data_IF_288459698366
#
_entry.id   IF_288459698366
#
_cell.length_a   1.000
_cell.length_b   1.000
_cell.length_c   1.000
_cell.angle_alpha   90.00
_cell.angle_beta   90.00
_cell.angle_gamma   90.00
#
_symmetry.space_group_name_H-M   'P 1'
#
loop_
_entity.id
_entity.type
_entity.pdbx_description
1 polymer ?
#
# COMPACT_ATOMS: atom_id res chain seq x y z
N UNK A 1 -6.24 -12.88 -22.56
CA UNK A 1 -6.00 -14.26 -21.40
C UNK A 1 -4.52 -14.03 -20.67
N UNK A 2 -4.80 -14.98 -19.25
CA UNK A 2 -2.84 -14.82 -18.54
C UNK A 2 -2.52 -16.14 -18.68
N UNK A 3 -1.04 -15.89 -19.03
CA UNK A 3 -0.18 -17.36 -19.83
C UNK A 3 0.04 -17.72 -18.10
N UNK A 4 0.61 -16.89 -17.27
CA UNK A 4 1.74 -17.59 -16.30
C UNK A 4 0.00 -16.89 -14.67
N UNK A 5 -0.35 -17.85 -14.40
CA UNK A 5 -0.86 -17.98 -12.64
C UNK A 5 0.37 -17.41 -11.66
N UNK A 6 0.30 -16.37 -11.03
CA UNK A 6 1.01 -15.93 -10.15
C UNK A 6 0.01 -16.12 -8.61
N UNK A 7 0.04 -16.55 -7.61
CA UNK A 7 -0.25 -17.09 -6.43
C UNK A 7 1.15 -15.92 -5.27
N UNK A 8 -0.04 -14.87 -4.65
CA UNK A 8 1.12 -14.09 -3.46
C UNK A 8 1.22 -14.87 -2.96
N UNK A 9 0.16 -15.68 -2.09
CA UNK A 9 0.93 -17.00 -0.74
C UNK A 9 1.81 -17.84 -1.06
N UNK A 10 2.40 -17.58 -2.52
CA UNK A 10 3.56 -19.19 -2.90
C UNK A 10 4.88 -18.68 -2.33
N UNK A 11 5.37 -19.52 -2.00
CA UNK A 11 7.13 -19.55 -1.81
C UNK A 11 7.88 -18.34 -2.86
N UNK A 12 9.18 -18.24 -2.60
CA UNK A 12 9.68 -17.60 -3.22
C UNK A 12 10.23 -18.35 -4.46
N UNK A 13 10.57 -19.86 -3.41
CA UNK A 13 11.39 -20.55 -4.71
C UNK A 13 10.29 -20.77 -6.05
N UNK A 14 8.72 -21.62 -5.54
CA UNK A 14 7.86 -21.60 -6.77
C UNK A 14 7.93 -20.10 -7.65
N UNK A 15 7.64 -19.11 -6.59
CA UNK A 15 7.78 -17.61 -7.52
C UNK A 15 9.12 -17.86 -8.42
N UNK A 16 10.14 -18.26 -7.87
CA UNK A 16 11.44 -18.54 -9.08
C UNK A 16 11.08 -19.16 -10.02
N UNK A 17 10.64 -20.45 -9.92
CA UNK A 17 10.47 -21.29 -11.24
C UNK A 17 9.50 -20.70 -11.89
N UNK A 18 8.13 -19.82 -11.35
CA UNK A 18 7.45 -19.45 -12.58
C UNK A 18 7.67 -18.63 -13.72
N UNK A 19 9.15 -17.33 -12.57
CA UNK A 19 10.23 -16.54 -13.72
C UNK A 19 10.79 -17.41 -14.19
N UNK A 20 11.39 -18.19 -14.16
CA UNK A 20 12.22 -19.05 -15.25
C UNK A 20 11.34 -19.46 -16.59
N UNK A 21 10.19 -19.95 -16.28
CA UNK A 21 8.87 -20.58 -17.21
C UNK A 21 9.00 -18.82 -17.83
N UNK A 22 8.68 -18.02 -17.28
CA UNK A 22 8.44 -16.58 -17.66
C UNK A 22 9.41 -16.69 -19.11
N UNK A 23 10.81 -16.44 -18.63
CA UNK A 23 11.74 -16.57 -19.74
C UNK A 23 11.81 -17.82 -21.05
N UNK A 24 11.86 -18.51 -20.24
CA UNK A 24 11.67 -19.71 -21.23
C UNK A 24 10.50 -19.39 -22.53
N UNK A 25 9.49 -19.17 -22.08
CA UNK A 25 8.22 -19.49 -22.88
C UNK A 25 7.69 -17.99 -23.70
N UNK A 26 9.02 -16.82 -22.97
CA UNK A 26 8.80 -15.53 -24.05
C UNK A 26 7.39 -15.18 -24.16
N UNK A 27 6.52 -15.30 -23.51
CA UNK A 27 4.78 -15.06 -23.34
C UNK A 27 4.64 -13.47 -23.19
N UNK A 28 3.71 -13.03 -23.50
CA UNK A 28 3.47 -11.67 -22.90
C UNK A 28 2.66 -11.53 -21.24
N UNK A 29 3.27 -10.70 -20.65
CA UNK A 29 3.04 -10.84 -19.13
C UNK A 29 2.35 -9.41 -18.91
N UNK A 30 1.85 -9.41 -17.94
CA UNK A 30 1.27 -8.50 -17.07
C UNK A 30 1.92 -8.03 -15.68
N UNK A 31 1.72 -6.70 -14.92
CA UNK A 31 2.10 -6.39 -14.14
C UNK A 31 2.78 -6.58 -12.88
N UNK A 32 1.66 -8.00 -12.56
CA UNK A 32 2.38 -9.33 -11.48
C UNK A 32 3.09 -9.91 -12.25
N UNK A 33 3.29 -10.49 -13.08
CA UNK A 33 4.33 -11.40 -13.36
C UNK A 33 5.65 -10.18 -13.99
N UNK A 34 5.48 -9.50 -14.36
CA UNK A 34 6.65 -8.66 -14.40
C UNK A 34 7.05 -8.05 -13.21
N UNK A 35 6.54 -7.71 -11.98
CA UNK A 35 6.92 -7.48 -10.76
C UNK A 35 7.86 -8.69 -9.86
N UNK A 36 7.56 -10.16 -10.27
CA UNK A 36 7.80 -11.03 -9.72
C UNK A 36 9.54 -11.91 -10.70
N UNK A 37 8.93 -11.34 -11.87
CA UNK A 37 9.97 -11.48 -13.20
C UNK A 37 11.33 -10.64 -12.83
N UNK A 38 10.77 -9.38 -12.24
CA UNK A 38 11.97 -8.16 -11.60
C UNK A 38 13.04 -8.41 -10.52
N UNK A 39 12.05 -9.12 -9.90
CA UNK A 39 12.36 -9.26 -8.41
C UNK A 39 14.43 -10.62 -8.49
N UNK A 40 13.76 -11.42 -9.00
CA UNK A 40 14.55 -12.50 -9.85
C UNK A 40 15.69 -12.08 -10.66
N UNK A 41 15.54 -11.41 -11.50
CA UNK A 41 16.72 -10.42 -12.60
C UNK A 41 17.39 -9.26 -11.69
N UNK A 42 16.65 -8.92 -10.81
CA UNK A 42 17.51 -8.33 -10.09
C UNK A 42 18.06 -9.10 -8.51
N UNK A 43 18.30 -10.26 -8.26
CA UNK A 43 18.61 -10.61 -7.18
C UNK A 43 19.96 -10.69 -7.25
N UNK A 44 20.62 -10.59 -7.91
CA UNK A 44 22.25 -10.62 -7.95
C UNK A 44 22.88 -9.49 -7.69
N UNK A 45 22.22 -8.54 -8.26
CA UNK A 45 22.45 -7.23 -7.76
C UNK A 45 22.00 -6.70 -6.32
N UNK A 46 23.33 -6.90 -5.20
CA UNK A 46 23.28 -6.43 -3.62
C UNK A 46 22.94 -4.78 -3.52
N UNK A 47 23.30 -4.24 -4.45
CA UNK A 47 23.40 -2.74 -4.02
C UNK A 47 21.59 -2.67 -4.27
N UNK A 48 21.00 -3.34 -5.34
CA UNK A 48 19.54 -2.80 -5.02
C UNK A 48 18.75 -3.19 -4.10
N UNK A 49 18.04 -2.08 -2.92
CA UNK A 49 17.08 -2.68 -2.16
C UNK A 49 15.92 -3.00 -3.24
N UNK A 50 15.12 -3.71 -2.74
CA UNK A 50 13.64 -4.35 -3.56
C UNK A 50 12.18 -4.15 -2.60
N UNK A 51 11.35 -3.72 -3.10
CA UNK A 51 10.16 -4.06 -2.51
C UNK A 51 9.10 -4.12 -3.17
N UNK A 52 8.03 -4.25 -2.70
CA UNK A 52 6.57 -4.22 -3.70
C UNK A 52 6.02 -2.76 -3.49
N UNK A 53 5.33 -2.25 -4.64
CA UNK A 53 4.33 -1.18 -4.37
C UNK A 53 3.63 -1.24 -5.42
N UNK A 54 1.97 -1.80 -4.41
CA UNK A 54 0.59 -1.80 -4.74
C UNK A 54 -0.02 -0.60 -4.95
N UNK A 55 -0.57 -0.56 -5.99
CA UNK A 55 -1.72 0.67 -6.69
C UNK A 55 -3.01 0.09 -6.79
N UNK A 56 -3.86 0.74 -5.51
CA UNK A 56 -5.02 0.78 -5.75
C UNK A 56 -5.69 2.04 -6.36
N UNK A 57 -6.33 2.39 -7.86
CA UNK A 57 -7.08 3.42 -8.16
C UNK A 57 -8.82 3.24 -8.45
N UNK A 58 -9.32 4.03 -8.75
CA UNK A 58 -10.66 4.33 -8.73
C UNK A 58 -11.28 5.38 -10.51
N UNK A 59 -12.01 4.57 -11.23
CA UNK A 59 -12.14 5.23 -12.44
C UNK A 59 -13.21 4.89 -13.02
N UNK A 60 -14.16 5.56 -13.37
CA UNK A 60 -15.61 5.34 -13.69
C UNK A 60 -16.25 4.80 -12.55
N UNK A 61 -16.25 4.84 -11.13
CA UNK A 61 -16.43 3.77 -10.23
C UNK A 61 -16.21 2.13 -10.00
N UNK A 62 -15.03 1.98 -11.04
CA UNK A 62 -14.30 0.81 -11.01
C UNK A 62 -12.87 0.68 -10.10
N UNK A 63 -12.46 -0.34 -9.09
CA UNK A 63 -11.85 -0.52 -9.00
C UNK A 63 -10.34 -0.90 -9.77
N UNK A 64 -9.42 -0.01 -9.96
CA UNK A 64 -8.16 -0.98 -10.55
C UNK A 64 -6.88 -1.24 -9.86
N UNK A 65 -6.36 -2.06 -10.11
CA UNK A 65 -5.28 -2.48 -9.35
C UNK A 65 -3.82 -2.63 -10.03
N UNK A 66 -2.67 -2.34 -9.51
CA UNK A 66 -1.75 -2.26 -10.39
C UNK A 66 -0.28 -2.61 -9.54
N UNK A 67 0.53 -3.18 -10.08
CA UNK A 67 1.63 -3.29 -8.93
C UNK A 67 2.88 -2.88 -9.57
N UNK A 68 3.95 -2.79 -8.74
CA UNK A 68 5.48 -2.23 -9.13
C UNK A 68 6.58 -2.56 -8.54
N UNK A 69 7.63 -3.21 -8.86
CA UNK A 69 8.62 -3.46 -8.07
C UNK A 69 9.44 -1.89 -8.14
N UNK A 70 9.45 -1.36 -6.38
CA UNK A 70 10.49 -0.17 -6.16
C UNK A 70 11.75 -0.67 -5.90
N UNK A 71 12.35 0.24 -6.06
CA UNK A 71 13.70 0.02 -5.83
C UNK A 71 14.57 0.91 -5.48
N UNK A 72 15.65 0.89 -4.08
CA UNK A 72 16.43 2.20 -4.17
C UNK A 72 17.76 0.98 -3.95
N UNK A 73 18.93 2.42 -4.07
CA UNK A 73 19.88 2.43 -4.02
C UNK A 73 20.64 3.77 -4.71
N UNK A 74 21.73 3.99 -3.64
CA UNK A 74 22.46 5.25 -4.06
C UNK A 74 21.65 6.50 -3.70
N UNK A 75 21.53 6.19 -2.75
CA UNK A 75 20.48 7.03 -2.00
C UNK A 75 19.05 7.88 -2.55
N UNK A 76 18.60 7.57 -4.00
CA UNK A 76 17.98 7.35 -4.78
C UNK A 76 16.75 6.45 -4.86
N UNK A 77 15.91 6.48 -5.59
CA UNK A 77 14.71 5.71 -5.85
C UNK A 77 13.85 5.66 -7.16
N UNK A 78 13.93 4.24 -7.33
CA UNK A 78 13.01 4.03 -8.70
C UNK A 78 12.38 2.94 -8.99
N UNK A 79 12.15 2.66 -10.37
CA UNK A 79 11.09 1.23 -10.04
C UNK A 79 10.96 0.43 -11.86
N UNK A 80 10.84 -0.54 -11.13
CA UNK A 80 10.44 -1.51 -12.27
C UNK A 80 9.24 -2.45 -12.44
N UNK A 81 8.67 -2.26 -13.45
CA UNK A 81 7.64 -3.17 -13.54
C UNK A 81 6.84 -2.88 -15.26
N UNK A 82 5.78 -3.73 -15.25
CA UNK A 82 5.00 -3.00 -16.22
C UNK A 82 3.71 -3.02 -16.41
N UNK A 83 3.03 -2.01 -17.42
CA UNK A 83 2.01 -1.68 -17.25
C UNK A 83 1.15 -0.96 -18.74
N UNK A 84 0.01 -0.95 -18.91
CA UNK A 84 -0.34 -0.70 -20.49
C UNK A 84 0.19 1.17 -20.86
N UNK A 85 0.27 1.76 -19.55
CA UNK A 85 0.68 2.97 -20.09
C UNK A 85 2.10 3.32 -19.30
N UNK A 86 2.60 4.05 -20.59
CA UNK A 86 4.42 3.93 -19.78
C UNK A 86 5.01 4.99 -18.48
N UNK A 87 3.65 5.76 -18.23
CA UNK A 87 4.42 6.72 -17.00
C UNK A 87 3.65 5.77 -15.70
N UNK A 88 3.21 5.10 -15.95
CA UNK A 88 2.62 3.96 -14.59
C UNK A 88 3.62 2.66 -14.84
N UNK A 89 4.94 2.67 -15.44
CA UNK A 89 5.62 1.29 -15.25
C UNK A 89 7.23 1.39 -14.38
N UNK A 90 7.80 1.72 -15.93
CA UNK A 90 9.76 2.26 -15.39
C UNK A 90 9.91 3.52 -14.65
N UNK A 91 10.39 3.84 -13.89
CA UNK A 91 10.87 5.18 -13.30
C UNK A 91 12.51 4.77 -13.08
N UNK A 92 13.12 5.86 -13.48
CA UNK A 92 14.68 5.94 -13.36
C UNK A 92 15.16 5.74 -11.95
N UNK A 93 16.05 5.51 -11.59
CA UNK A 93 16.59 5.60 -10.14
C UNK A 93 17.08 7.29 -9.70
N UNK A 94 16.31 8.38 -10.01
CA UNK A 94 16.62 9.44 -10.20
C UNK A 94 16.13 10.49 -8.89
N UNK A 95 14.92 9.68 -8.73
CA UNK A 95 13.95 10.17 -7.02
C UNK A 95 14.60 10.27 -5.46
N UNK A 96 14.94 10.97 -5.17
CA UNK A 96 15.15 11.46 -4.16
C UNK A 96 14.92 11.09 -2.80
N UNK A 97 13.23 10.31 -2.87
CA UNK A 97 12.23 10.35 -1.41
C UNK A 97 11.79 9.94 -1.89
N UNK A 98 11.02 9.11 -1.47
CA UNK A 98 9.79 7.44 -1.60
C UNK A 98 8.77 8.43 -2.18
N UNK A 99 8.45 9.79 -1.23
CA UNK A 99 7.00 10.40 -1.52
C UNK A 99 7.18 10.89 -2.91
N UNK A 100 8.34 11.71 -3.21
CA UNK A 100 8.65 12.03 -4.53
C UNK A 100 8.18 10.71 -5.99
N UNK A 101 8.99 9.77 -5.00
CA UNK A 101 8.67 8.10 -6.61
C UNK A 101 7.10 8.27 -6.10
N UNK A 102 6.90 8.35 -5.24
CA UNK A 102 5.04 7.85 -5.45
C UNK A 102 4.15 9.04 -6.00
N UNK A 103 4.67 10.53 -5.70
CA UNK A 103 3.56 11.62 -6.09
C UNK A 103 4.19 11.54 -7.70
N UNK A 104 4.89 11.08 -8.06
CA UNK A 104 5.26 10.83 -9.55
C UNK A 104 4.18 9.85 -10.43
N UNK A 105 3.87 8.99 -9.30
CA UNK A 105 2.70 7.86 -10.03
C UNK A 105 1.57 8.41 -10.04
N UNK A 106 0.80 9.43 -8.52
CA UNK A 106 0.27 9.86 -8.18
C UNK A 106 -0.34 10.92 -9.20
N UNK A 107 0.57 11.77 -10.09
CA UNK A 107 0.12 12.73 -10.85
C UNK A 107 -0.17 11.99 -12.05
N UNK A 108 1.00 10.67 -12.66
CA UNK A 108 0.62 9.24 -13.73
C UNK A 108 -0.74 9.32 -14.19
N UNK A 109 -1.28 9.07 -12.51
CA UNK A 109 -2.56 7.98 -12.79
C UNK A 109 -3.95 9.49 -12.08
N UNK A 110 -3.70 10.35 -12.57
CA UNK A 110 -4.18 11.50 -12.64
C UNK A 110 -4.42 11.85 -13.90
N UNK A 111 -3.38 12.17 -14.68
CA UNK A 111 -3.50 12.64 -16.10
C UNK A 111 -4.48 11.22 -16.57
N UNK A 112 -4.29 10.12 -16.34
CA UNK A 112 -5.23 8.95 -16.76
C UNK A 112 -6.63 9.04 -16.20
N UNK A 113 -7.05 10.32 -15.70
CA UNK A 113 -8.21 10.24 -14.91
C UNK A 113 -9.05 9.52 -13.47
N UNK A 114 -7.57 8.70 -13.38
CA UNK A 114 -7.77 7.52 -12.09
C UNK A 114 -7.55 8.56 -11.36
N UNK A 115 -8.38 8.14 -10.50
CA UNK A 115 -8.14 8.74 -8.48
C UNK A 115 -7.72 7.75 -7.76
N UNK A 116 -6.59 7.87 -7.51
CA UNK A 116 -5.53 6.95 -6.41
C UNK A 116 -6.76 6.38 -4.99
N UNK A 117 -6.83 5.71 -4.40
CA UNK A 117 -7.73 5.51 -3.19
C UNK A 117 -6.32 4.68 -2.05
N UNK A 118 -5.87 4.28 -2.35
CA UNK A 118 -4.85 3.21 -1.83
C UNK A 118 -3.53 3.13 -2.32
N UNK A 119 -2.21 2.92 -1.80
CA UNK A 119 -0.93 2.68 -1.64
C UNK A 119 -0.55 1.56 -1.25
N UNK A 120 -0.14 0.20 -1.15
CA UNK A 120 0.63 -0.83 -0.25
C UNK A 120 2.70 -0.44 -0.51
N UNK A 121 2.80 -0.34 0.57
CA UNK A 121 4.01 -0.72 0.43
C UNK A 121 4.61 -2.22 0.87
N UNK A 122 5.42 -3.09 0.26
CA UNK A 122 5.90 -3.72 0.76
C UNK A 122 7.37 -3.93 1.58
N UNK A 123 7.65 -4.67 2.40
CA UNK A 123 9.02 -5.26 3.04
C UNK A 123 10.17 -5.43 2.18
N UNK A 124 11.18 -4.51 2.55
CA UNK A 124 12.19 -5.00 1.88
C UNK A 124 12.31 -6.78 1.43
N UNK A 125 12.66 -6.85 -0.08
CA UNK A 125 12.28 -8.12 -0.01
C UNK A 125 14.38 -9.31 -0.46
N UNK A 126 14.36 -9.78 0.94
CA UNK A 126 15.65 -10.87 1.01
C UNK A 126 16.37 -11.03 -0.26
N UNK A 127 17.80 -10.78 -0.91
CA UNK A 127 18.37 -11.17 -1.90
C UNK A 127 18.92 -12.73 -2.15
N UNK A 128 18.32 -13.36 -0.91
CA UNK A 128 18.62 -14.94 -0.80
C UNK A 128 17.69 -15.18 0.11
N UNK A 129 16.23 -15.52 -0.45
CA UNK A 129 15.31 -15.96 0.67
C UNK A 129 15.28 -17.24 1.45
N UNK A 130 15.26 -17.46 2.49
CA UNK A 130 14.79 -19.27 3.23
C UNK A 130 13.75 -20.16 2.45
N UNK A 131 14.05 -21.10 2.71
CA UNK A 131 13.37 -21.65 2.19
C UNK A 131 11.87 -21.62 2.91
N UNK A 132 10.54 -21.82 2.43
CA UNK A 132 9.20 -21.44 2.06
C UNK A 132 9.26 -19.89 2.73
N UNK A 133 10.21 -19.17 2.41
CA UNK A 133 9.56 -17.46 2.54
C UNK A 133 8.83 -17.12 1.38
N UNK A 134 7.89 -16.38 1.85
CA UNK A 134 6.88 -15.70 1.12
C UNK A 134 7.04 -14.19 0.56
N UNK A 135 6.59 -13.71 -0.07
CA UNK A 135 7.38 -12.43 -0.42
C UNK A 135 6.10 -11.19 0.54
N UNK A 136 7.36 -10.33 1.26
CA UNK A 136 6.24 -9.69 2.55
C UNK A 136 5.67 -8.47 1.42
N UNK A 137 4.60 -8.38 0.94
CA UNK A 137 3.61 -7.61 0.21
C UNK A 137 2.94 -6.88 1.50
N UNK A 138 2.85 -6.77 2.58
CA UNK A 138 2.04 -6.03 3.46
C UNK A 138 3.11 -5.31 4.63
N UNK A 139 3.88 -3.99 4.09
CA UNK A 139 4.30 -3.75 4.85
C UNK A 139 3.58 -2.12 5.67
N UNK A 140 3.85 -1.34 4.69
CA UNK A 140 2.85 0.17 4.93
C UNK A 140 1.68 0.08 4.44
N UNK A 141 0.49 1.05 4.34
CA UNK A 141 -0.42 0.93 3.88
C UNK A 141 -1.41 2.90 3.98
N UNK A 142 -0.98 3.16 2.53
CA UNK A 142 -1.26 4.89 2.75
C UNK A 142 -2.78 4.97 2.14
N UNK A 143 -3.77 5.28 2.13
CA UNK A 143 -5.14 5.32 2.39
C UNK A 143 -5.60 6.95 1.60
N UNK A 144 -6.43 6.49 0.79
CA UNK A 144 -7.11 8.33 0.28
C UNK A 144 -7.38 9.40 1.40
N UNK A 145 -7.74 9.38 2.38
CA UNK A 145 -7.54 10.16 3.38
C UNK A 145 -6.33 11.02 4.04
N UNK A 146 -5.20 10.14 4.11
CA UNK A 146 -4.33 10.35 4.10
C UNK A 146 -3.32 11.37 2.82
N UNK A 147 -3.96 10.57 1.58
CA UNK A 147 -3.53 11.52 0.80
C UNK A 147 -3.96 13.02 0.04
N UNK A 148 -4.70 13.23 0.90
CA UNK A 148 -5.76 14.59 1.01
C UNK A 148 -4.75 15.49 1.87
N UNK A 149 -3.71 15.28 2.98
CA UNK A 149 -3.12 15.76 3.44
C UNK A 149 -0.99 15.59 2.93
N UNK A 150 -0.79 16.26 2.22
CA UNK A 150 0.85 15.63 1.56
C UNK A 150 1.81 16.20 2.16
N UNK A 151 1.55 16.82 3.57
CA UNK A 151 2.72 16.84 4.86
C UNK A 151 2.96 15.53 5.60
N UNK A 152 1.71 14.76 5.88
CA UNK A 152 1.46 13.75 6.88
C UNK A 152 2.39 12.53 5.77
N UNK A 153 1.71 12.60 4.35
CA UNK A 153 2.20 11.47 3.71
C UNK A 153 3.57 10.81 3.63
N UNK A 154 4.40 12.46 3.30
CA UNK A 154 5.44 12.69 3.34
C UNK A 154 6.69 12.54 4.68
N UNK A 155 5.29 12.46 5.70
CA UNK A 155 6.31 12.41 7.10
C UNK A 155 6.48 10.57 7.06
N UNK A 156 4.65 9.92 6.87
CA UNK A 156 4.84 8.72 6.87
C UNK A 156 5.81 8.09 6.25
N UNK A 157 5.88 8.23 4.92
CA UNK A 157 6.61 7.76 3.65
C UNK A 157 7.86 7.98 4.23
N UNK A 158 8.41 8.95 4.65
CA UNK A 158 9.66 9.30 5.01
C UNK A 158 10.11 8.27 6.33
N UNK A 159 9.62 8.15 7.31
CA UNK A 159 9.67 7.02 8.03
C UNK A 159 9.62 5.67 7.79
N UNK A 160 9.02 5.67 6.53
CA UNK A 160 9.32 4.08 6.04
C UNK A 160 10.35 4.16 5.08
N UNK A 161 10.97 5.01 4.66
CA UNK A 161 12.13 4.91 3.90
C UNK A 161 12.84 4.34 4.80
N UNK A 162 13.52 4.75 5.86
CA UNK A 162 14.40 4.43 6.81
C UNK A 162 14.23 2.92 6.98
N UNK A 163 13.70 2.16 7.00
CA UNK A 163 13.03 0.67 6.79
C UNK A 163 13.47 0.02 5.70
N UNK A 164 13.36 0.45 4.75
CA UNK A 164 13.48 0.38 3.28
C UNK A 164 15.60 0.35 3.44
N UNK A 165 16.04 1.31 3.92
CA UNK A 165 17.57 1.75 4.50
C UNK A 165 18.07 0.36 4.84
N UNK A 166 17.05 0.03 5.61
CA UNK A 166 18.08 -0.92 6.35
C UNK A 166 18.21 -0.16 7.78
N UNK A 167 17.57 1.11 7.92
CA UNK A 167 18.40 2.01 9.06
C UNK A 167 17.47 1.66 10.11
N UNK A 168 16.51 0.87 10.45
CA UNK A 168 15.10 0.68 11.42
C UNK A 168 14.16 -0.76 11.01
N UNK A 169 14.87 -2.18 12.18
CA UNK A 169 13.98 -3.21 12.13
C UNK A 169 12.35 -2.95 12.40
N UNK A 170 11.78 -3.62 11.62
CA UNK A 170 10.30 -3.31 11.23
C UNK A 170 9.70 -3.61 12.19
N UNK A 171 10.09 -3.91 13.46
CA UNK A 171 9.28 -3.80 14.87
C UNK A 171 9.24 -2.44 15.38
N UNK A 172 9.77 -1.32 15.31
CA UNK A 172 9.83 -0.03 15.96
C UNK A 172 8.79 0.89 15.15
N UNK A 173 8.09 0.24 14.15
CA UNK A 173 6.71 0.66 13.55
C UNK A 173 5.22 0.83 14.43
N UNK A 174 5.87 1.32 15.39
CA UNK A 174 4.45 1.00 16.24
C UNK A 174 3.80 2.71 16.99
N UNK A 175 3.17 3.11 15.89
CA UNK A 175 2.56 4.55 15.78
C UNK A 175 0.88 3.87 15.90
N UNK A 176 0.21 4.48 16.95
CA UNK A 176 -1.17 3.89 17.69
C UNK A 176 -2.79 4.11 16.56
N UNK A 177 -1.81 4.39 15.53
CA UNK A 177 -2.69 4.26 14.71
C UNK A 177 -2.84 3.88 13.13
N UNK A 178 -2.12 2.56 13.07
CA UNK A 178 -1.93 1.89 12.23
C UNK A 178 -1.80 0.52 12.59
N UNK A 179 -2.80 -0.63 11.90
CA UNK A 179 -2.86 -1.78 12.37
C UNK A 179 -1.78 -2.72 11.11
N UNK A 180 -0.85 -3.06 11.69
CA UNK A 180 -0.03 -4.20 11.00
C UNK A 180 -1.07 -5.82 11.39
N UNK A 181 -1.00 -6.87 11.01
CA UNK A 181 -1.54 -7.86 11.08
C UNK A 181 -0.40 -8.55 12.05
N UNK A 182 -1.23 -8.95 12.83
CA UNK A 182 0.07 -9.82 13.74
C UNK A 182 0.11 -10.98 13.39
N UNK A 183 1.49 -11.60 13.22
CA UNK A 183 2.17 -12.58 12.89
C UNK A 183 1.22 -13.30 14.38
N UNK A 184 0.64 -14.67 14.53
CA UNK A 184 0.30 -15.29 15.23
C UNK A 184 1.56 -16.24 15.72
N UNK A 185 2.08 -16.66 16.34
CA UNK A 185 3.43 -17.10 16.54
C UNK A 185 2.47 -17.95 18.15
N UNK A 186 1.75 -19.24 17.88
CA UNK A 186 1.44 -20.18 18.76
C UNK A 186 2.90 -20.59 19.27
N UNK A 187 3.19 -20.27 20.73
CA UNK A 187 3.71 -21.34 21.75
C UNK A 187 2.98 -21.86 23.06
N UNK A 188 3.20 -22.84 22.64
CA UNK A 188 2.94 -23.60 24.04
C UNK A 188 4.51 -24.22 24.74
N UNK A 189 3.96 -24.03 26.34
CA UNK A 189 4.89 -24.39 26.86
C UNK A 189 5.43 -23.83 28.33
N UNK A 190 5.38 -23.56 29.63
CA UNK A 190 5.07 -24.77 30.51
C UNK A 190 6.32 -24.51 31.38
N UNK A 191 5.89 -24.09 32.73
CA UNK A 191 6.43 -24.30 33.94
C UNK A 191 7.50 -23.94 34.64
N UNK A 192 7.85 -23.30 35.78
CA UNK A 192 8.25 -23.06 36.91
C UNK A 192 8.44 -22.17 37.68
N UNK A 193 7.84 -22.69 39.40
CA UNK A 193 7.82 -22.19 40.31
C UNK A 193 8.50 -21.19 41.24
N UNK A 194 8.99 -20.54 41.78
CA UNK A 194 8.55 -20.60 42.82
C UNK A 194 8.36 -19.59 44.00
N UNK A 195 7.12 -19.01 44.93
CA UNK A 195 7.60 -18.38 46.65
C UNK A 195 8.55 -16.93 46.72
N UNK A 196 7.77 -16.31 47.64
CA UNK A 196 7.22 -16.39 48.65
C UNK A 196 6.93 -14.83 49.02
N UNK A 197 6.16 -14.51 49.90
CA UNK A 197 6.06 -13.98 51.09
C UNK A 197 5.06 -12.30 50.84
N UNK A 198 3.64 -12.10 51.26
CA UNK A 198 3.29 -12.06 52.53
C UNK A 198 1.70 -11.27 52.49
N UNK A 199 0.96 -11.84 53.18
CA UNK A 199 -0.08 -12.00 54.33
C UNK A 199 -0.80 -10.55 53.85
N UNK A 200 -2.22 -10.65 53.59
CA UNK A 200 -3.22 -9.82 54.46
C UNK A 200 -4.36 -10.02 54.44
N UNK A 201 -5.50 -11.02 54.96
CA UNK A 201 -6.41 -11.88 55.71
C UNK A 201 -7.55 -10.82 55.32
N UNK A 202 -9.02 -11.55 54.77
CA UNK A 202 -10.29 -11.60 55.79
C UNK A 202 -11.30 -12.49 54.87
N UNK A 203 -11.58 -13.50 54.90
CA UNK A 203 -12.61 -13.87 55.43
C UNK A 203 -13.86 -13.72 54.95
N UNK A 204 -14.35 -15.26 54.32
CA UNK A 204 -15.67 -15.84 54.56
C UNK A 204 -16.53 -16.00 53.41
N UNK A 205 -17.21 -17.44 53.09
CA UNK A 205 -18.42 -17.75 52.89
C UNK A 205 -18.78 -18.18 51.76
N UNK A 206 -18.75 -19.51 51.48
CA UNK A 206 -19.37 -20.52 50.83
C UNK A 206 -21.13 -19.81 50.60
N UNK A 207 -21.89 -20.62 49.70
CA UNK A 207 -21.77 -21.77 48.92
C UNK A 207 -22.75 -22.38 47.40
N UNK A 208 -21.98 -23.29 46.89
CA UNK A 208 -23.47 -23.84 45.54
C UNK A 208 -24.69 -23.96 46.23
N UNK A 209 -25.29 -23.99 44.83
CA UNK A 209 -26.46 -24.83 44.38
C UNK A 209 -28.00 -24.29 44.30
N UNK A 210 -27.86 -24.26 42.88
CA UNK A 210 -29.32 -25.41 42.72
C UNK A 210 -30.66 -24.43 42.52
N UNK A 211 -31.15 -24.63 41.27
CA UNK A 211 -32.80 -25.27 40.55
C UNK A 211 -33.78 -24.68 41.10
N UNK A 212 -35.33 -24.38 40.25
CA UNK A 212 -36.41 -23.93 40.30
C UNK A 212 -36.88 -22.41 40.52
N UNK A 213 -37.85 -21.85 40.64
CA UNK A 213 -38.90 -22.57 39.22
C UNK A 213 -39.59 -21.30 38.75
N UNK A 214 -40.39 -21.38 37.80
CA UNK A 214 -41.45 -20.47 37.44
C UNK A 214 -41.05 -19.03 36.52
N UNK A 215 -41.52 -18.83 35.24
CA UNK A 215 -42.52 -18.38 35.10
C UNK A 215 -42.67 -16.54 34.64
N UNK A 216 -42.00 -15.96 33.70
CA UNK A 216 -43.25 -15.64 32.42
C UNK A 216 -43.17 -14.74 31.27
N UNK A 217 -43.18 -15.40 30.33
CA UNK A 217 -43.50 -14.84 28.53
C UNK A 217 -44.18 -13.52 29.04
N UNK A 218 -43.85 -12.90 28.05
CA UNK A 218 -44.59 -11.78 27.49
C UNK A 218 -43.58 -11.45 25.89
N UNK A 219 -44.12 -11.72 25.10
CA UNK A 219 -43.91 -11.02 23.68
C UNK A 219 -43.83 -10.34 22.89
N UNK A 220 -42.66 -9.91 22.08
CA UNK A 220 -42.72 -8.83 21.15
C UNK A 220 -43.49 -9.25 19.99
N UNK A 221 -44.51 -8.46 19.56
CA UNK A 221 -44.64 -9.32 18.58
C UNK A 221 -45.17 -7.49 17.73
N UNK A 222 -45.46 -7.51 16.14
CA UNK A 222 -45.34 -6.78 15.16
C UNK A 222 -46.35 -5.72 14.64
N UNK A 223 -46.13 -4.83 13.74
CA UNK A 223 -47.19 -4.39 12.96
C UNK A 223 -47.70 -3.34 13.68
N UNK A 224 -48.24 -2.36 12.97
CA UNK A 224 -48.57 -1.53 11.21
C UNK A 224 -48.56 -0.16 11.70
N UNK A 225 -48.20 0.92 10.98
CA UNK A 225 -49.39 1.65 9.79
C UNK A 225 -49.17 3.10 10.43
N UNK A 226 -49.65 4.32 9.75
CA UNK A 226 -49.14 4.86 8.89
C UNK A 226 -49.59 6.49 8.68
N UNK A 227 -49.00 7.02 7.37
CA UNK A 227 -49.11 7.92 6.62
C UNK A 227 -49.33 9.36 7.77
N UNK A 228 -48.68 10.65 7.23
CA UNK A 228 -49.42 11.51 6.39
C UNK A 228 -48.40 13.03 5.50
N UNK A 229 -48.52 13.01 4.77
CA UNK A 229 -47.82 13.94 3.93
C UNK A 229 -48.50 15.11 3.65
N UNK A 230 -47.26 16.35 3.81
CA UNK A 230 -47.27 17.67 2.88
C UNK A 230 -46.10 18.23 2.79
N UNK A 231 -45.82 18.43 1.81
CA UNK A 231 -44.69 19.12 0.72
C UNK A 231 -45.09 21.25 0.74
N UNK A 232 -44.44 21.79 -0.07
CA UNK A 232 -42.63 22.00 -0.03
C UNK A 232 -42.76 23.79 0.03
N UNK A 233 -41.38 24.08 -0.31
CA UNK A 233 -40.93 25.21 -0.78
C UNK A 233 -39.78 25.40 -1.14
N UNK A 234 -39.77 26.47 -2.59
CA UNK A 234 -39.37 26.53 -3.51
C UNK A 234 -38.43 27.60 -3.84
N UNK A 235 -36.90 27.40 -4.37
CA UNK A 235 -36.32 28.33 -5.26
C UNK A 235 -36.21 29.91 -5.37
N UNK A 236 -34.44 30.36 -4.93
CA UNK A 236 -34.55 31.30 -6.01
C UNK A 236 -32.81 31.59 -4.91
N UNK A 237 -31.61 31.48 -5.99
CA UNK A 237 -31.55 32.62 -7.16
C UNK A 237 -30.13 32.65 -7.30
N UNK A 238 -30.00 32.73 -8.76
CA UNK A 238 -28.52 32.98 -9.29
C UNK A 238 -27.89 34.33 -9.34
N UNK A 239 -26.56 34.87 -9.09
CA UNK A 239 -26.02 36.01 -9.81
C UNK A 239 -24.53 35.49 -9.62
N UNK A 240 -23.93 34.70 -10.87
CA UNK A 240 -23.01 35.74 -11.83
C UNK A 240 -22.82 37.42 -11.22
N UNK A 241 -21.42 37.16 -11.10
CA UNK A 241 -20.44 38.43 -11.69
C UNK A 241 -19.49 38.36 -12.20
N UNK A 242 -19.66 38.43 -14.18
CA UNK A 242 -18.70 38.66 -14.36
C UNK A 242 -18.49 40.18 -13.98
N UNK A 243 -16.30 39.78 -13.97
CA UNK A 243 -15.61 41.07 -14.07
C UNK A 243 -14.73 40.52 -15.24
N UNK A 244 -14.51 40.48 -15.99
CA UNK A 244 -13.74 40.65 -17.26
C UNK A 244 -11.93 40.82 -17.14
N UNK A 245 -10.85 40.27 -16.91
CA UNK A 245 -9.82 41.11 -17.19
C UNK A 245 -8.68 40.15 -18.36
N UNK A 246 -9.50 40.59 -19.89
CA UNK A 246 -8.90 40.10 -20.41
C UNK A 246 -6.99 40.24 -20.45
N UNK A 247 -6.47 39.42 -21.04
CA UNK A 247 -4.78 39.61 -21.75
C UNK A 247 -5.03 38.21 -22.10
N UNK A 248 -4.55 37.58 -23.48
CA UNK A 248 -3.58 36.53 -24.04
C UNK A 248 -2.73 37.07 -24.92
N UNK A 249 -2.24 36.58 -25.51
CA UNK A 249 -0.75 35.72 -25.57
C UNK A 249 0.35 36.47 -26.12
N UNK A 250 1.52 36.54 -24.80
CA UNK A 250 3.09 37.25 -26.28
C UNK A 250 3.38 35.77 -26.59
N UNK A 251 3.41 35.61 -27.75
CA UNK A 251 4.55 34.65 -29.00
C UNK A 251 5.48 35.70 -29.23
N UNK A 252 6.67 35.15 -28.78
CA UNK A 252 7.75 35.39 -29.26
C UNK A 252 9.22 34.42 -29.73
N UNK A 253 9.45 35.21 -31.00
CA UNK A 253 10.46 33.74 -31.89
C UNK A 253 12.06 34.02 -31.71
N UNK A 254 12.47 33.08 -32.12
CA UNK A 254 13.94 32.84 -32.13
C UNK A 254 15.01 32.49 -30.83
N UNK A 255 15.03 31.11 -30.98
CA UNK A 255 16.33 30.30 -31.86
C UNK A 255 17.68 29.98 -31.22
N UNK A 256 18.48 28.95 -31.56
CA UNK A 256 19.05 28.17 -30.83
C UNK A 256 20.51 28.36 -30.07
N UNK A 257 21.03 28.14 -29.24
CA UNK A 257 22.32 27.83 -28.73
C UNK A 257 23.00 26.36 -28.44
N UNK A 258 24.34 26.27 -28.87
CA UNK A 258 24.62 24.90 -29.34
C UNK A 258 24.93 24.14 -28.20
N UNK A 259 25.60 23.00 -29.08
CA UNK A 259 25.69 21.73 -28.45
C UNK A 259 27.02 21.72 -27.10
N UNK A 260 27.36 20.67 -26.30
CA UNK A 260 28.39 20.45 -26.03
C UNK A 260 28.29 19.33 -25.44
N UNK A 261 29.32 18.89 -26.74
CA UNK A 261 29.60 17.12 -26.41
C UNK A 261 30.52 16.74 -25.20
N UNK A 262 30.41 16.06 -24.55
CA UNK A 262 31.25 15.45 -23.79
C UNK A 262 31.75 13.78 -24.21
N UNK A 263 32.91 14.16 -25.08
CA UNK A 263 33.53 12.89 -25.07
C UNK A 263 34.23 12.09 -23.83
N UNK A 264 34.14 10.77 -23.80
CA UNK A 264 35.45 9.94 -23.14
C UNK A 264 36.43 9.78 -23.10
N UNK A 265 37.29 10.19 -22.44
CA UNK A 265 38.84 10.11 -22.94
C UNK A 265 39.17 8.49 -22.23
N UNK A 266 39.93 7.37 -22.82
CA UNK A 266 40.62 6.27 -22.95
C UNK A 266 41.42 6.21 -21.41
#
# INVERSE_FOLDING_TARGET
>A
MQFFPIDRSASLDKLRETAKLIIEASLPIKCLEATVLAIFLTQDQKEFKRFTISFSSEFDGQTFRHVVLGVYANGKYGALGLSRRPDLMYKPLEFPTLATLIHSYAVAYAGHYHRLVKVKLGLPIPHQPHLFETLPWKGIVVTRNLFRRPAEVKRVLDQYSRVIRGQIETVYLRYPNFRLPALSSSTSGGSSGDSLATRRTLTHFRKSNSVTTTGKRCMRRTGSDSVNRKQPKILTRLQCNDTDHILAPICETSQPVANAEYQIRI
#
